data_IF_727053430770
#
_entry.id   IF_727053430770
#
_cell.length_a   1.000
_cell.length_b   1.000
_cell.length_c   1.000
_cell.angle_alpha   90.00
_cell.angle_beta   90.00
_cell.angle_gamma   90.00
#
_symmetry.space_group_name_H-M   'P 1'
#
loop_
_entity.id
_entity.type
_entity.pdbx_description
1 polymer ?
#
# COMPACT_ATOMS: atom_id res chain seq x y z
N UNK A 1 12.42 4.90 -31.12
CA UNK A 1 12.25 4.92 -29.93
C UNK A 1 12.57 5.00 -28.39
N UNK A 2 12.51 6.40 -27.68
CA UNK A 2 13.61 6.07 -27.03
C UNK A 2 13.05 5.44 -25.71
N UNK A 3 13.69 4.53 -25.58
CA UNK A 3 13.35 3.95 -23.60
C UNK A 3 13.30 4.88 -22.57
N UNK A 4 12.28 5.15 -22.16
CA UNK A 4 11.99 5.80 -20.80
C UNK A 4 12.00 5.40 -19.85
N UNK A 5 12.45 4.23 -19.49
CA UNK A 5 12.39 3.47 -17.93
C UNK A 5 12.73 4.76 -17.45
N UNK A 6 11.34 4.75 -16.01
CA UNK A 6 11.65 5.50 -15.06
C UNK A 6 12.07 4.56 -13.70
N UNK A 7 13.26 5.19 -13.72
CA UNK A 7 13.76 4.70 -12.46
C UNK A 7 13.38 5.43 -11.01
N UNK A 8 12.96 4.26 -10.42
CA UNK A 8 12.63 5.02 -8.95
C UNK A 8 13.58 4.75 -8.01
N UNK A 9 14.47 5.65 -7.72
CA UNK A 9 15.47 5.47 -6.80
C UNK A 9 14.52 5.56 -5.00
N UNK A 10 14.56 4.30 -4.64
CA UNK A 10 14.03 4.44 -3.02
C UNK A 10 15.11 4.33 -2.17
N UNK A 11 16.08 5.01 -1.35
CA UNK A 11 16.82 5.22 -0.45
C UNK A 11 16.14 4.62 0.83
N UNK A 12 16.65 3.20 1.49
CA UNK A 12 16.50 2.85 2.58
C UNK A 12 16.68 1.29 2.58
N UNK A 13 16.98 0.89 1.28
CA UNK A 13 16.70 -0.93 1.27
C UNK A 13 18.29 -1.51 2.37
N UNK A 14 17.60 -1.89 3.53
CA UNK A 14 18.64 -2.45 4.64
C UNK A 14 17.83 -4.25 4.89
N UNK A 15 17.44 -4.97 4.36
CA UNK A 15 16.36 -6.30 4.16
C UNK A 15 16.51 -7.12 3.43
N UNK A 16 17.46 -7.15 1.99
CA UNK A 16 17.08 -8.13 1.37
C UNK A 16 18.91 -8.14 1.23
N UNK A 17 19.14 -9.45 1.86
CA UNK A 17 20.27 -10.41 1.73
C UNK A 17 20.70 -10.34 0.40
N UNK A 18 20.94 -9.06 -0.82
CA UNK A 18 21.11 -9.41 -2.27
C UNK A 18 22.77 -8.23 -2.40
N UNK A 19 23.72 -9.16 -2.64
CA UNK A 19 25.04 -8.36 -3.30
C UNK A 19 24.44 -6.85 -3.41
N UNK A 20 24.95 -6.10 -3.46
CA UNK A 20 25.17 -5.15 -4.33
C UNK A 20 25.77 -5.07 -5.54
N UNK A 21 25.51 -4.51 -6.52
CA UNK A 21 25.71 -4.83 -8.04
C UNK A 21 24.82 -5.57 -8.68
N UNK A 22 23.60 -6.51 -8.11
CA UNK A 22 23.12 -7.64 -8.27
C UNK A 22 21.61 -6.90 -9.44
N UNK A 23 21.47 -7.65 -10.69
CA UNK A 23 20.72 -6.70 -11.28
C UNK A 23 19.53 -8.30 -11.56
N UNK A 24 18.32 -7.72 -11.61
CA UNK A 24 17.46 -9.56 -10.87
C UNK A 24 16.41 -8.73 -12.14
N UNK A 25 15.77 -9.80 -12.81
CA UNK A 25 15.05 -9.57 -14.11
C UNK A 25 13.70 -10.70 -13.13
N UNK A 26 12.72 -9.53 -12.60
CA UNK A 26 11.54 -10.28 -12.01
C UNK A 26 10.41 -10.76 -13.13
N UNK A 27 10.29 -11.56 -13.61
CA UNK A 27 9.28 -11.79 -14.51
C UNK A 27 7.72 -12.27 -13.22
N UNK A 28 6.93 -11.36 -13.82
CA UNK A 28 5.74 -11.34 -13.17
C UNK A 28 4.64 -12.73 -13.77
N UNK A 29 3.28 -13.10 -12.80
CA UNK A 29 2.15 -14.46 -13.56
C UNK A 29 1.69 -13.20 -14.73
N UNK A 30 1.59 -11.93 -14.83
CA UNK A 30 1.23 -11.63 -15.69
C UNK A 30 2.05 -11.68 -17.07
N UNK A 31 3.38 -11.95 -17.03
CA UNK A 31 4.10 -12.32 -18.23
C UNK A 31 4.91 -10.85 -18.30
N UNK A 32 5.05 -9.72 -17.69
CA UNK A 32 5.55 -8.78 -17.86
C UNK A 32 6.92 -8.47 -16.77
N UNK A 33 7.76 -8.19 -17.18
CA UNK A 33 9.23 -8.34 -16.97
C UNK A 33 9.27 -6.71 -16.13
N UNK A 34 10.01 -6.88 -14.40
CA UNK A 34 10.46 -5.79 -13.91
C UNK A 34 12.05 -6.18 -13.77
N UNK A 35 12.76 -5.06 -13.36
CA UNK A 35 14.44 -4.75 -13.43
C UNK A 35 14.34 -4.32 -12.14
N UNK A 36 14.81 -5.20 -11.44
CA UNK A 36 15.29 -4.74 -9.88
C UNK A 36 16.68 -4.68 -9.90
N UNK A 37 17.53 -3.24 -9.75
CA UNK A 37 18.89 -3.10 -9.33
C UNK A 37 19.48 -2.68 -8.13
N UNK A 38 19.99 -3.96 -7.23
CA UNK A 38 20.59 -3.58 -5.96
C UNK A 38 21.96 -2.47 -6.02
N UNK A 39 21.54 -1.53 -5.49
CA UNK A 39 23.37 -0.95 -5.60
C UNK A 39 23.40 -0.30 -3.94
N UNK A 40 24.46 -0.29 -3.47
CA UNK A 40 25.02 0.57 -1.92
C UNK A 40 24.06 1.17 -1.64
N UNK A 41 23.13 2.15 -2.36
CA UNK A 41 22.64 3.32 -2.00
C UNK A 41 21.07 2.82 -1.70
N UNK A 42 20.58 2.13 -2.57
CA UNK A 42 19.32 1.26 -1.98
C UNK A 42 19.36 0.59 -3.40
N UNK A 43 17.57 -0.20 -3.77
CA UNK A 43 17.09 -0.53 -4.32
C UNK A 43 16.59 -0.03 -5.44
N UNK A 44 16.29 -0.09 -6.80
CA UNK A 44 15.77 0.46 -7.86
C UNK A 44 15.20 -0.54 -8.45
N UNK A 45 13.30 0.07 -9.25
CA UNK A 45 12.70 -0.70 -9.78
C UNK A 45 12.80 -0.52 -11.31
N UNK A 46 13.00 -0.83 -12.53
CA UNK A 46 12.43 -0.25 -13.99
C UNK A 46 11.25 -0.94 -13.97
N UNK A 47 10.55 -0.50 -14.26
CA UNK A 47 8.94 -1.00 -14.68
C UNK A 47 8.95 -1.17 -16.07
N UNK A 48 7.71 -1.76 -16.95
CA UNK A 48 7.33 -1.64 -18.01
C UNK A 48 7.26 -0.12 -18.92
N UNK A 49 7.18 0.11 -19.80
CA UNK A 49 7.19 1.44 -20.38
C UNK A 49 5.40 1.87 -20.72
N UNK A 50 5.12 3.03 -19.92
CA UNK A 50 4.07 3.76 -19.59
C UNK A 50 3.28 3.47 -18.38
N UNK A 51 3.94 2.84 -17.22
CA UNK A 51 3.49 2.91 -15.53
C UNK A 51 4.44 4.00 -15.17
N UNK A 52 3.80 4.74 -14.54
CA UNK A 52 3.98 5.56 -13.18
C UNK A 52 3.56 5.49 -11.60
N UNK A 53 4.51 5.87 -10.66
CA UNK A 53 3.81 5.76 -9.33
C UNK A 53 4.40 7.08 -9.00
N UNK A 54 2.85 7.89 -8.17
CA UNK A 54 3.14 9.52 -7.55
C UNK A 54 4.35 8.83 -6.61
N UNK A 55 5.05 10.32 -6.86
CA UNK A 55 6.06 10.53 -5.28
C UNK A 55 5.22 10.36 -4.19
N UNK A 56 5.72 9.82 -3.10
CA UNK A 56 5.02 9.84 -1.60
C UNK A 56 4.70 8.94 -1.10
N UNK A 57 3.50 7.63 -2.13
CA UNK A 57 3.13 6.88 -2.19
C UNK A 57 3.61 5.97 -1.10
N UNK A 58 4.73 5.26 -0.92
CA UNK A 58 5.62 4.77 -0.18
C UNK A 58 5.25 5.51 1.44
N UNK A 59 5.30 6.25 1.90
CA UNK A 59 4.68 7.07 3.10
C UNK A 59 3.40 7.04 3.73
N UNK A 60 2.56 7.14 2.61
CA UNK A 60 0.78 6.74 2.96
C UNK A 60 0.55 5.32 3.61
N UNK A 61 1.57 3.87 3.13
CA UNK A 61 1.25 2.70 3.00
C UNK A 61 1.39 2.16 4.94
N UNK A 62 2.65 2.60 5.13
CA UNK A 62 2.74 2.26 6.52
C UNK A 62 2.48 3.62 7.87
N UNK A 63 3.13 4.83 7.43
CA UNK A 63 2.35 5.86 8.12
C UNK A 63 0.73 6.04 8.13
N UNK A 64 0.28 6.98 9.33
CA UNK A 64 -0.96 7.62 9.38
C UNK A 64 -0.84 8.36 8.70
N UNK A 65 -1.66 8.98 7.51
CA UNK A 65 -1.69 10.24 6.27
C UNK A 65 -2.77 11.25 6.88
N UNK A 66 -3.71 10.81 7.84
CA UNK A 66 -4.86 11.52 8.74
C UNK A 66 -5.69 11.10 9.24
N UNK A 67 -6.62 11.76 10.14
CA UNK A 67 -8.07 11.37 10.56
C UNK A 67 -9.04 12.55 10.24
N UNK A 68 -10.29 11.73 10.00
CA UNK A 68 -11.59 12.56 9.73
C UNK A 68 -12.55 11.58 10.65
N UNK A 69 -13.89 12.76 10.64
CA UNK A 69 -14.84 12.01 11.24
C UNK A 69 -15.53 11.10 9.81
N UNK A 70 -15.36 11.60 9.09
CA UNK A 70 -16.14 11.15 7.94
C UNK A 70 -15.38 9.75 7.35
N UNK A 71 -14.01 9.84 7.28
CA UNK A 71 -12.98 8.43 6.57
C UNK A 71 -12.49 7.68 7.47
N UNK A 72 -12.29 7.94 9.49
CA UNK A 72 -11.64 7.81 10.27
C UNK A 72 -9.92 7.49 9.76
N UNK A 73 -9.14 6.63 10.56
CA UNK A 73 -7.48 6.46 9.94
C UNK A 73 -7.47 6.11 8.61
N UNK A 74 -6.91 7.23 7.81
CA UNK A 74 -5.93 7.21 6.82
C UNK A 74 -4.77 6.94 6.59
N UNK A 75 -4.45 5.85 5.22
CA UNK A 75 -3.09 5.38 5.86
C UNK A 75 -2.75 4.24 6.51
N UNK A 76 -1.79 4.07 7.48
CA UNK A 76 -1.52 3.74 8.28
C UNK A 76 -1.63 1.59 8.70
N UNK A 77 -1.31 1.66 7.20
CA UNK A 77 -1.31 -0.11 7.01
C UNK A 77 -0.96 -0.80 7.93
N UNK A 78 0.25 -0.64 8.33
CA UNK A 78 1.34 -0.71 9.70
C UNK A 78 0.84 -1.13 10.87
N UNK A 79 0.44 -2.77 11.52
CA UNK A 79 -0.75 -2.75 12.50
C UNK A 79 -0.22 -2.01 13.62
N UNK A 80 1.18 -1.46 14.29
CA UNK A 80 1.33 -0.84 14.55
C UNK A 80 1.10 0.99 14.84
N UNK A 81 1.64 1.53 13.36
CA UNK A 81 0.82 2.72 13.25
C UNK A 81 -0.62 3.12 13.32
N UNK A 82 -1.15 1.76 13.00
CA UNK A 82 -2.56 2.09 13.38
C UNK A 82 -3.37 1.90 14.36
N UNK A 83 -2.86 1.17 15.67
CA UNK A 83 -3.01 0.99 16.81
C UNK A 83 -2.60 2.51 17.35
N UNK A 84 -1.42 2.98 17.19
CA UNK A 84 -0.84 4.37 17.76
C UNK A 84 -1.96 5.10 17.64
N UNK A 85 -2.72 5.68 16.29
CA UNK A 85 -3.80 6.32 15.20
C UNK A 85 -4.91 5.83 16.85
N UNK A 86 -5.56 4.64 16.54
CA UNK A 86 -6.28 4.09 17.17
C UNK A 86 -6.44 4.89 18.82
N UNK A 87 -5.44 4.46 19.39
CA UNK A 87 -5.36 5.31 20.88
C UNK A 87 -5.69 7.14 20.83
N UNK A 88 -4.51 7.56 19.64
CA UNK A 88 -4.34 8.96 19.37
C UNK A 88 -6.22 9.45 19.19
N UNK A 89 -6.80 8.39 18.62
CA UNK A 89 -8.70 9.22 18.34
C UNK A 89 -9.29 8.51 18.83
N UNK A 90 -9.02 8.39 19.56
CA UNK A 90 -9.95 7.05 20.65
C UNK A 90 -10.88 6.19 19.95
N UNK A 91 -10.77 5.34 18.62
CA UNK A 91 -11.68 4.98 17.75
C UNK A 91 -11.91 3.80 18.95
N UNK A 92 -12.98 3.29 18.55
CA UNK A 92 -13.49 1.61 19.53
C UNK A 92 -13.19 0.48 18.03
N UNK A 93 -12.36 -0.28 18.63
CA UNK A 93 -12.05 -1.75 17.41
C UNK A 93 -13.32 -2.60 18.37
N UNK A 94 -14.05 -3.30 17.08
CA UNK A 94 -15.00 -3.62 17.46
C UNK A 94 -14.50 -5.70 17.16
N UNK A 95 -13.78 -5.68 16.35
CA UNK A 95 -13.27 -6.73 15.69
C UNK A 95 -11.76 -6.72 14.97
N UNK A 96 -10.79 -7.65 15.32
CA UNK A 96 -9.78 -8.76 13.97
C UNK A 96 -9.81 -9.87 13.74
N UNK A 97 -9.59 -9.75 12.25
CA UNK A 97 -10.34 -10.72 11.80
C UNK A 97 -8.76 -11.06 10.87
N UNK A 98 -7.88 -12.36 11.49
CA UNK A 98 -7.11 -13.09 10.44
C UNK A 98 -7.39 -13.05 8.88
N UNK A 99 -6.51 -12.97 7.57
CA UNK A 99 -6.75 -13.73 6.65
C UNK A 99 -6.09 -14.96 6.50
N UNK A 100 -6.61 -15.14 5.27
CA UNK A 100 -5.50 -16.42 4.81
C UNK A 100 -3.91 -16.16 4.57
N UNK A 101 -3.93 -15.55 4.70
CA UNK A 101 -2.19 -14.96 4.68
C UNK A 101 -1.91 -14.41 5.93
N UNK A 102 -1.01 -15.07 6.31
CA UNK A 102 -0.27 -14.73 8.15
C UNK A 102 0.17 -13.45 7.88
N UNK A 103 -0.33 -12.72 8.98
CA UNK A 103 0.24 -11.52 9.04
C UNK A 103 -0.25 -9.99 8.39
N UNK A 104 -1.60 -10.92 8.18
CA UNK A 104 -2.42 -9.64 7.11
C UNK A 104 -3.62 -9.90 7.92
N UNK A 105 -4.38 -8.68 8.50
CA UNK A 105 -5.83 -8.91 9.60
C UNK A 105 -6.36 -7.99 9.48
N UNK A 106 -7.67 -7.88 9.09
CA UNK A 106 -9.10 -6.96 8.58
C UNK A 106 -9.53 -6.32 10.39
N UNK A 107 -9.44 -5.55 10.21
CA UNK A 107 -10.12 -4.35 11.33
C UNK A 107 -11.58 -4.00 11.34
N UNK A 108 -12.44 -4.20 11.89
CA UNK A 108 -13.08 -3.46 11.67
C UNK A 108 -13.27 -2.47 13.20
N UNK A 109 -13.51 -1.09 12.78
CA UNK A 109 -13.59 0.19 13.96
C UNK A 109 -14.87 1.04 14.05
N UNK A 110 -15.06 1.59 14.71
CA UNK A 110 -15.92 2.77 14.59
C UNK A 110 -14.99 4.11 15.31
N UNK A 111 -15.94 5.09 14.41
CA UNK A 111 -14.91 6.57 15.14
C UNK A 111 -15.68 7.42 16.21
N UNK A 112 -14.73 8.10 17.39
CA UNK A 112 -16.24 8.63 18.32
C UNK A 112 -17.01 9.52 17.53
N UNK A 113 -18.29 9.77 18.14
CA UNK A 113 -19.08 10.57 18.06
C UNK A 113 -19.21 12.38 19.18
N UNK A 114 -19.09 13.43 18.71
CA UNK A 114 -19.16 14.05 19.23
C UNK A 114 -20.05 15.15 19.53
N UNK A 115 -20.23 16.16 20.31
CA UNK A 115 -21.47 16.97 20.38
C UNK A 115 -20.93 18.52 19.66
N UNK A 116 -21.48 19.42 19.89
CA UNK A 116 -21.31 20.66 19.17
C UNK A 116 -20.35 21.34 20.46
N UNK A 117 -19.65 20.98 21.72
CA UNK A 117 -18.64 21.60 22.39
C UNK A 117 -17.31 20.72 22.20
N UNK A 118 -17.33 19.88 21.17
CA UNK A 118 -16.30 18.70 21.06
C UNK A 118 -16.19 17.63 22.13
N UNK A 119 -16.62 17.24 22.87
CA UNK A 119 -16.81 15.73 24.04
C UNK A 119 -17.70 14.55 23.34
N UNK A 120 -17.03 13.82 23.96
CA UNK A 120 -17.01 12.55 23.33
C UNK A 120 -18.63 12.31 23.69
N UNK A 121 -19.75 11.73 22.60
CA UNK A 121 -20.82 11.22 23.11
C UNK A 121 -20.84 9.81 22.58
N UNK A 122 -20.05 8.96 22.72
CA UNK A 122 -19.97 7.56 22.15
C UNK A 122 -19.89 7.38 20.83
N UNK A 123 -19.95 6.47 20.15
CA UNK A 123 -19.03 6.01 18.71
C UNK A 123 -20.20 6.20 17.45
N UNK A 124 -20.05 6.16 16.47
CA UNK A 124 -20.67 6.42 15.43
C UNK A 124 -20.68 5.01 15.00
N UNK A 125 -22.56 4.87 14.62
CA UNK A 125 -22.75 3.07 14.17
C UNK A 125 -22.37 2.93 13.05
N UNK A 126 -21.67 3.66 12.09
CA UNK A 126 -20.80 3.37 10.89
C UNK A 126 -19.48 2.65 11.52
N UNK A 127 -19.31 1.01 10.99
CA UNK A 127 -18.27 0.32 11.06
C UNK A 127 -17.15 0.91 9.53
N UNK A 128 -16.02 0.59 10.19
CA UNK A 128 -14.96 1.07 9.02
C UNK A 128 -14.07 -0.04 8.76
N UNK A 129 -13.75 -0.43 7.76
CA UNK A 129 -12.95 -1.45 7.12
C UNK A 129 -11.47 -0.98 7.35
N UNK A 130 -10.39 -1.82 8.44
CA UNK A 130 -8.83 -1.60 7.96
C UNK A 130 -8.21 -2.41 7.64
N UNK A 131 -7.47 -3.10 6.52
CA UNK A 131 -6.20 -4.25 6.49
C UNK A 131 -5.11 -3.66 6.83
N UNK A 132 -4.27 -4.54 8.26
CA UNK A 132 -3.17 -4.10 8.29
C UNK A 132 -2.07 -5.11 8.46
N UNK A 133 -1.19 -5.07 7.78
CA UNK A 133 -0.45 -5.92 7.88
C UNK A 133 0.42 -5.41 9.26
N UNK A 134 1.25 -6.96 9.79
CA UNK A 134 2.34 -7.23 11.05
C UNK A 134 3.38 -6.87 10.77
N UNK A 135 4.25 -5.84 11.08
CA UNK A 135 5.69 -5.34 10.72
C UNK A 135 6.61 -6.62 11.16
N UNK A 136 6.04 -7.45 11.86
CA UNK A 136 7.10 -8.47 12.54
C UNK A 136 7.13 -9.46 11.67
N UNK A 137 5.89 -9.52 10.41
CA UNK A 137 5.75 -10.95 9.53
C UNK A 137 6.97 -9.85 7.87
N UNK A 138 5.88 -8.49 7.79
CA UNK A 138 6.26 -7.91 6.66
C UNK A 138 6.28 -6.69 6.88
N UNK A 139 8.07 -6.34 6.58
CA UNK A 139 8.50 -5.08 6.34
C UNK A 139 7.69 -4.04 5.81
N UNK A 140 7.48 -3.06 6.03
CA UNK A 140 6.95 -1.68 5.44
C UNK A 140 7.27 -2.08 4.05
N UNK A 141 8.69 -2.07 3.62
CA UNK A 141 9.41 -2.08 2.56
C UNK A 141 8.72 -3.27 1.53
N UNK A 142 8.74 -4.16 2.22
CA UNK A 142 7.93 -5.73 1.62
C UNK A 142 6.61 -5.48 1.33
N UNK A 143 5.69 -4.51 1.62
CA UNK A 143 4.50 -4.57 1.32
C UNK A 143 4.35 -3.81 0.29
N UNK A 144 5.24 -3.08 0.18
CA UNK A 144 5.21 -1.29 -0.71
C UNK A 144 5.99 -2.01 -1.88
N UNK A 145 6.73 -3.06 -2.04
CA UNK A 145 6.90 -3.86 -3.12
C UNK A 145 6.08 -4.42 -3.54
N UNK A 146 5.32 -5.62 -3.10
CA UNK A 146 4.54 -6.33 -3.27
C UNK A 146 3.34 -5.62 -3.56
N UNK A 147 2.84 -4.50 -3.39
CA UNK A 147 1.55 -3.29 -3.63
C UNK A 147 1.86 -3.03 -5.13
N UNK A 148 3.70 -2.44 -5.56
CA UNK A 148 3.95 -2.15 -6.43
C UNK A 148 3.96 -3.58 -7.86
N UNK A 149 4.06 -4.48 -7.38
CA UNK A 149 4.16 -5.79 -8.29
C UNK A 149 3.17 -6.18 -8.57
N UNK A 150 1.87 -5.94 -7.49
CA UNK A 150 0.23 -6.17 -7.98
C UNK A 150 -0.04 -4.96 -8.49
N UNK A 151 0.54 -3.92 -8.70
CA UNK A 151 0.17 -2.74 -9.21
C UNK A 151 0.51 -2.94 -10.53
N UNK A 152 1.42 -3.65 -10.87
CA UNK A 152 2.11 -3.90 -12.55
C UNK A 152 1.11 -4.53 -13.12
N UNK A 153 0.77 -5.81 -12.33
CA UNK A 153 0.58 -6.94 -12.69
C UNK A 153 -1.26 -6.80 -13.44
N UNK A 154 -1.87 -5.98 -12.62
CA UNK A 154 -3.14 -5.42 -13.43
C UNK A 154 -2.83 -4.46 -14.94
N UNK A 155 -2.01 -3.77 -14.86
CA UNK A 155 -2.01 -2.15 -14.87
C UNK A 155 -2.36 -2.10 -16.50
N UNK A 156 -1.70 -2.98 -17.47
CA UNK A 156 -2.11 -3.12 -18.75
C UNK A 156 -3.82 -3.10 -18.96
N UNK A 157 -4.75 -4.17 -18.36
CA UNK A 157 -6.16 -4.45 -17.64
C UNK A 157 -6.42 -3.17 -17.90
N UNK A 158 -6.24 -2.40 -16.43
CA UNK A 158 -6.65 -1.16 -15.88
C UNK A 158 -6.62 -0.49 -17.18
N UNK A 159 -5.61 -0.41 -17.98
CA UNK A 159 -5.40 0.77 -18.72
C UNK A 159 -6.74 0.81 -20.40
N UNK A 160 -6.45 -0.34 -20.36
CA UNK A 160 -7.55 -0.55 -21.50
C UNK A 160 -8.81 -0.83 -21.67
N UNK A 161 -9.43 -0.99 -19.69
CA UNK A 161 -10.59 -1.32 -19.44
C UNK A 161 -11.09 0.04 -19.29
N UNK A 162 -9.91 0.99 -19.18
CA UNK A 162 -10.41 2.53 -18.50
C UNK A 162 -10.88 2.77 -16.71
N UNK A 163 -10.56 1.70 -16.21
CA UNK A 163 -10.34 1.87 -14.51
C UNK A 163 -10.29 2.88 -14.26
N UNK A 164 -10.67 2.61 -12.73
CA UNK A 164 -10.45 3.75 -11.91
C UNK A 164 -9.18 3.09 -10.53
N UNK A 165 -9.57 1.83 -10.40
CA UNK A 165 -8.87 0.66 -9.82
C UNK A 165 -9.28 -0.20 -9.95
N UNK A 166 -8.81 -0.93 -9.76
CA UNK A 166 -8.65 -3.01 -10.14
C UNK A 166 -8.05 -3.57 -8.48
N UNK A 167 -8.07 -4.61 -8.25
CA UNK A 167 -7.65 -5.46 -7.35
C UNK A 167 -6.59 -6.41 -8.37
N UNK A 168 -5.35 -6.79 -7.46
CA UNK A 168 -4.31 -7.72 -7.73
C UNK A 168 -3.84 -7.88 -6.50
N UNK A 169 -3.37 -9.28 -6.66
CA UNK A 169 -2.13 -9.99 -5.80
C UNK A 169 -0.61 -10.57 -6.35
N UNK A 170 -0.16 -10.41 -5.16
CA UNK A 170 1.37 -10.12 -4.67
C UNK A 170 1.91 -11.15 -3.70
N UNK A 171 2.64 -11.74 -3.36
CA UNK A 171 3.27 -12.09 -2.05
C UNK A 171 1.53 -13.00 -1.47
N UNK A 172 0.89 -13.45 -1.79
CA UNK A 172 -0.38 -14.41 -1.15
C UNK A 172 -1.58 -12.85 -0.63
N UNK A 173 -1.26 -11.43 -0.88
CA UNK A 173 -1.45 -10.28 -0.34
C UNK A 173 -2.21 -9.93 -1.56
N UNK A 174 -3.76 -9.64 -1.64
CA UNK A 174 -4.72 -8.66 -2.32
C UNK A 174 -4.25 -7.39 -2.15
N UNK A 175 -4.24 -6.76 -3.06
CA UNK A 175 -4.06 -5.16 -2.86
C UNK A 175 -5.60 -4.72 -4.02
N UNK A 176 -5.53 -3.17 -3.27
CA UNK A 176 -6.25 -2.64 -4.34
C UNK A 176 -5.17 -1.30 -5.35
N UNK A 177 -5.27 -1.36 -6.01
CA UNK A 177 -4.48 -0.17 -6.82
C UNK A 177 -5.55 0.51 -7.35
N UNK A 178 -5.05 2.13 -7.26
CA UNK A 178 -5.96 2.93 -7.79
C UNK A 178 -4.82 4.39 -8.62
N UNK A 179 -5.54 4.55 -9.56
CA UNK A 179 -5.00 5.28 -11.15
C UNK A 179 -5.67 6.25 -11.35
N UNK A 180 -4.91 7.24 -11.82
CA UNK A 180 -5.03 8.49 -12.16
C UNK A 180 -5.77 8.68 -14.11
N UNK A 181 -7.17 8.60 -13.96
CA UNK A 181 -7.68 7.98 -15.58
C UNK A 181 -7.26 8.82 -16.41
N UNK A 182 -6.80 10.22 -16.39
CA UNK A 182 -5.90 11.06 -17.65
C UNK A 182 -4.36 10.67 -17.71
N UNK A 183 -3.90 10.48 -17.03
CA UNK A 183 -2.09 10.36 -16.98
C UNK A 183 -1.84 8.74 -16.93
N UNK A 184 -2.60 7.73 -16.44
CA UNK A 184 -2.45 6.79 -16.12
C UNK A 184 -1.39 6.29 -15.07
N UNK A 185 -1.00 6.88 -14.34
CA UNK A 185 -0.41 7.36 -12.97
C UNK A 185 -1.39 6.60 -11.82
N UNK A 186 -0.29 5.18 -11.46
CA UNK A 186 -0.67 4.47 -9.87
C UNK A 186 -0.19 5.91 -8.88
N UNK A 187 -1.39 6.23 -8.92
CA UNK A 187 -1.70 7.04 -7.50
C UNK A 187 -1.99 6.98 -6.34
N UNK A 188 -2.44 5.61 -5.50
CA UNK A 188 -2.14 4.73 -4.64
C UNK A 188 -2.30 3.05 -4.74
N UNK A 189 -2.54 2.54 -3.70
CA UNK A 189 -2.32 1.47 -3.48
C UNK A 189 -2.58 0.91 -2.32
N UNK A 190 -3.33 -0.47 -1.63
CA UNK A 190 -3.54 -0.72 -0.07
C UNK A 190 -3.25 -2.10 -0.37
N UNK A 191 -3.27 -3.17 0.85
CA UNK A 191 -3.79 -4.26 1.21
C UNK A 191 -5.48 -4.09 1.30
N UNK A 192 -6.03 -4.90 0.87
CA UNK A 192 -7.66 -5.26 0.87
C UNK A 192 -8.17 -5.78 2.03
#
# INVERSE_FOLDING_TARGET
MQLHAITATVAGYKGINTVAGETAIIQLTSGEKVIMMTTKEGTTFTYPDGISFKIGLPQHIATLDGFSQKKGISGAHNADAFYAAAKEYNVNIISEMPTQTNGIAKILYQVPSYDRAGNVTGYKNAELPKTVYDPKVFTDETIINLGQQAAVSGYKEAIRQERQFYDAQAGGITFRVYLDKNTGMINNFHPQ
#
